data_IF_936157999199
#
_entry.id   IF_936157999199
#
_cell.length_a   1.000
_cell.length_b   1.000
_cell.length_c   1.000
_cell.angle_alpha   90.00
_cell.angle_beta   90.00
_cell.angle_gamma   90.00
#
_symmetry.space_group_name_H-M   'P 1'
#
loop_
_entity.id
_entity.type
_entity.pdbx_description
1 polymer ?
#
# COMPACT_ATOMS: atom_id res chain seq x y z
N UNK A 1 -0.01 -1.03 -27.21
CA UNK A 1 0.27 -0.36 -25.67
C UNK A 1 -1.16 -0.28 -24.72
N UNK A 2 -0.55 -0.25 -23.56
CA UNK A 2 -1.44 -0.65 -22.44
C UNK A 2 -2.44 0.79 -22.87
N UNK A 3 -3.57 0.49 -21.99
CA UNK A 3 -4.33 1.33 -22.15
C UNK A 3 -4.26 2.53 -20.56
N UNK A 4 -4.53 3.40 -21.28
CA UNK A 4 -4.21 4.97 -19.75
C UNK A 4 -5.32 4.37 -18.95
N UNK A 5 -4.29 4.22 -17.67
CA UNK A 5 -5.14 3.92 -16.31
C UNK A 5 -5.27 5.27 -15.43
N UNK A 6 -6.76 5.59 -14.84
CA UNK A 6 -6.84 6.48 -13.84
C UNK A 6 -6.51 5.91 -12.45
N UNK A 7 -5.44 6.40 -11.55
CA UNK A 7 -4.84 5.71 -10.49
C UNK A 7 -4.90 7.02 -9.17
N UNK A 8 -5.15 6.15 -8.41
CA UNK A 8 -5.72 7.10 -6.90
C UNK A 8 -4.72 6.58 -5.90
N UNK A 9 -3.94 7.44 -5.37
CA UNK A 9 -2.44 7.27 -4.33
C UNK A 9 -2.90 7.88 -3.33
N UNK A 10 -3.00 7.21 -2.22
CA UNK A 10 -2.70 7.87 -1.01
C UNK A 10 -1.26 8.07 -0.54
N UNK A 11 -1.18 8.95 0.34
CA UNK A 11 0.24 9.35 0.64
C UNK A 11 1.62 9.74 -0.31
N UNK A 12 0.44 10.82 -1.47
CA UNK A 12 1.56 11.26 -2.46
C UNK A 12 3.05 12.57 -2.15
N UNK A 13 2.58 12.94 -0.74
CA UNK A 13 3.30 13.80 -0.29
C UNK A 13 4.73 13.61 -0.22
N UNK A 14 5.63 12.49 0.06
CA UNK A 14 6.87 12.02 -0.47
C UNK A 14 7.31 11.00 -0.30
N UNK A 15 7.82 10.21 -0.14
CA UNK A 15 8.30 8.81 -0.47
C UNK A 15 8.22 7.94 -1.61
N UNK A 16 7.57 6.41 -1.33
CA UNK A 16 7.39 5.93 -2.56
C UNK A 16 5.83 6.48 -2.96
N UNK A 17 4.78 7.28 -2.55
CA UNK A 17 3.78 7.89 -2.84
C UNK A 17 4.12 8.61 -4.22
N UNK A 18 5.05 9.83 -3.78
CA UNK A 18 5.34 10.86 -4.85
C UNK A 18 6.21 9.80 -6.07
N UNK A 19 7.49 9.38 -5.34
CA UNK A 19 8.04 8.44 -6.79
C UNK A 19 7.11 7.95 -7.94
N UNK A 20 5.74 7.22 -7.45
CA UNK A 20 4.48 6.13 -8.05
C UNK A 20 3.75 7.66 -8.94
N UNK A 21 3.90 8.35 -8.06
CA UNK A 21 2.77 9.79 -8.76
C UNK A 21 3.96 10.09 -9.82
N UNK A 22 4.84 10.37 -10.43
CA UNK A 22 6.09 11.22 -10.98
C UNK A 22 5.83 10.18 -12.04
N UNK A 23 6.43 8.37 -11.58
CA UNK A 23 6.30 7.96 -12.80
C UNK A 23 5.24 7.26 -13.68
N UNK A 24 4.22 7.24 -12.92
CA UNK A 24 2.96 7.00 -13.74
C UNK A 24 2.82 7.79 -14.38
N UNK A 25 2.37 8.91 -14.30
CA UNK A 25 2.33 10.22 -14.76
C UNK A 25 2.94 10.40 -15.92
N UNK A 26 4.25 10.26 -16.33
CA UNK A 26 5.32 10.33 -16.85
C UNK A 26 5.14 9.78 -17.97
N UNK A 27 4.36 8.14 -17.60
CA UNK A 27 3.80 7.22 -18.78
C UNK A 27 2.50 7.37 -19.34
N UNK A 28 1.72 8.36 -18.58
CA UNK A 28 0.17 9.43 -19.26
C UNK A 28 -0.73 8.74 -18.45
N UNK A 29 -0.48 8.06 -17.78
CA UNK A 29 -1.59 7.57 -16.60
C UNK A 29 -2.27 9.03 -15.95
N UNK A 30 -3.82 9.07 -15.86
CA UNK A 30 -4.07 10.17 -14.85
C UNK A 30 -3.84 9.53 -13.50
N UNK A 31 -3.48 10.83 -13.02
CA UNK A 31 -3.09 10.38 -11.22
C UNK A 31 -3.48 11.10 -10.41
N UNK A 32 -4.34 10.62 -9.66
CA UNK A 32 -4.77 11.23 -8.44
C UNK A 32 -3.99 11.52 -7.15
N UNK A 33 -2.81 12.26 -6.70
CA UNK A 33 -2.06 12.07 -5.97
C UNK A 33 -2.57 12.62 -4.70
N UNK A 34 -3.24 11.89 -3.77
CA UNK A 34 -3.50 12.28 -2.61
C UNK A 34 -2.60 12.82 -1.39
N UNK A 35 -3.15 13.50 -0.32
CA UNK A 35 -2.53 14.01 0.91
C UNK A 35 -2.80 14.52 1.91
N UNK A 36 -2.59 14.26 3.08
CA UNK A 36 -3.11 15.32 4.52
C UNK A 36 -2.64 16.22 4.08
N UNK A 37 -4.23 17.50 3.99
CA UNK A 37 -3.84 19.01 4.61
C UNK A 37 -3.26 19.62 3.33
N UNK A 38 -3.07 19.64 2.13
CA UNK A 38 -2.26 20.23 0.73
C UNK A 38 -2.41 21.73 1.04
N UNK A 39 -3.19 22.06 1.49
CA UNK A 39 -3.08 24.01 1.71
C UNK A 39 -1.94 23.98 3.30
N UNK A 40 -2.32 22.92 4.20
CA UNK A 40 -1.46 22.92 5.85
C UNK A 40 -0.23 22.70 5.30
N UNK A 41 0.16 21.56 6.37
CA UNK A 41 1.23 20.79 6.60
C UNK A 41 2.12 20.55 5.28
N UNK A 42 1.36 19.89 4.17
CA UNK A 42 1.91 19.54 2.76
C UNK A 42 1.68 20.22 1.81
N UNK A 43 1.58 21.85 2.25
CA UNK A 43 1.52 22.13 1.15
C UNK A 43 2.87 23.05 0.31
N UNK A 44 3.78 22.74 1.05
CA UNK A 44 5.05 22.75 -0.39
C UNK A 44 4.98 21.47 -1.05
N UNK A 45 4.69 20.46 -0.53
CA UNK A 45 4.67 18.78 -1.72
C UNK A 45 3.64 19.64 -2.20
N UNK A 46 2.29 19.60 -2.28
CA UNK A 46 1.63 19.45 -2.93
C UNK A 46 1.42 20.62 -4.17
N UNK A 47 2.40 21.87 -3.74
CA UNK A 47 2.98 22.70 -4.54
C UNK A 47 3.83 22.49 -5.85
N UNK A 48 4.73 21.83 -5.00
CA UNK A 48 6.11 21.06 -5.82
C UNK A 48 5.35 20.34 -6.80
N UNK A 49 4.92 19.27 -6.43
CA UNK A 49 3.22 18.60 -7.58
C UNK A 49 3.11 18.62 -8.69
N UNK A 50 2.03 20.20 -8.59
CA UNK A 50 1.34 21.07 -9.02
C UNK A 50 2.47 21.44 -9.99
N UNK A 51 3.63 22.07 -9.34
CA UNK A 51 4.20 23.20 -10.88
C UNK A 51 5.18 21.79 -11.37
N UNK A 52 5.31 20.57 -10.93
CA UNK A 52 5.76 19.66 -12.07
C UNK A 52 4.76 18.90 -12.76
N UNK A 53 3.91 18.91 -12.40
CA UNK A 53 2.60 18.56 -13.29
C UNK A 53 2.15 19.78 -14.41
N UNK A 54 2.13 21.33 -14.22
CA UNK A 54 2.14 21.91 -15.20
C UNK A 54 3.37 22.13 -16.13
N UNK A 55 4.45 22.23 -15.00
CA UNK A 55 5.77 22.40 -16.07
C UNK A 55 5.82 21.27 -17.40
N UNK A 56 5.51 19.93 -16.89
CA UNK A 56 5.59 19.04 -17.61
C UNK A 56 4.66 18.06 -18.43
N UNK A 57 3.40 19.08 -18.12
CA UNK A 57 2.09 18.87 -18.75
C UNK A 57 1.56 17.35 -18.79
N UNK A 58 1.87 16.90 -17.08
CA UNK A 58 1.19 15.85 -16.51
C UNK A 58 -0.08 15.81 -16.19
N UNK A 59 -0.85 14.41 -16.51
CA UNK A 59 -2.12 14.18 -16.19
C UNK A 59 -2.19 14.24 -14.19
N UNK A 60 -1.78 15.04 -13.84
CA UNK A 60 -1.37 14.69 -11.95
C UNK A 60 -2.27 15.75 -11.23
N UNK A 61 -3.41 15.38 -10.70
CA UNK A 61 -4.47 15.95 -9.45
C UNK A 61 -4.37 15.52 -8.32
N UNK A 62 -3.68 16.86 -7.70
CA UNK A 62 -3.57 17.22 -5.94
C UNK A 62 -5.16 17.19 -5.40
N UNK A 63 -5.77 15.68 -4.33
CA UNK A 63 -6.58 15.90 -3.54
C UNK A 63 -6.26 15.99 -2.20
N UNK A 64 -6.93 16.76 -0.65
CA UNK A 64 -7.28 16.04 0.55
C UNK A 64 -7.71 14.68 0.12
N UNK A 65 -6.38 14.08 1.12
CA UNK A 65 -7.29 12.83 1.76
C UNK A 65 -6.72 12.60 3.00
N UNK A 66 -7.52 12.49 4.36
CA UNK A 66 -6.86 11.41 5.43
C UNK A 66 -7.04 9.79 5.14
N UNK A 67 -6.52 9.28 5.63
CA UNK A 67 -7.09 7.45 5.28
C UNK A 67 -7.62 7.29 6.64
N UNK A 68 -7.27 8.11 7.43
CA UNK A 68 -8.14 7.92 9.21
C UNK A 68 -9.59 8.52 9.16
N UNK A 69 -10.21 9.49 7.98
CA UNK A 69 -11.19 9.66 8.32
C UNK A 69 -11.94 9.34 7.03
N UNK A 70 -12.66 8.65 7.12
CA UNK A 70 -14.21 8.20 6.23
C UNK A 70 -15.07 9.09 5.58
N UNK A 71 -15.31 10.21 5.96
CA UNK A 71 -15.65 11.71 5.05
C UNK A 71 -14.35 11.98 4.58
N UNK A 72 -13.46 11.99 4.42
CA UNK A 72 -12.24 12.80 3.91
C UNK A 72 -12.10 11.61 2.90
N UNK A 73 -11.99 10.02 2.74
CA UNK A 73 -11.62 9.44 1.77
C UNK A 73 -13.20 9.63 0.96
N UNK A 74 -14.21 9.39 1.52
CA UNK A 74 -15.38 9.21 0.55
C UNK A 74 -15.74 10.85 -0.55
N UNK A 75 -14.87 12.07 0.04
CA UNK A 75 -14.96 13.12 -0.62
C UNK A 75 -14.07 13.63 -1.76
N UNK A 76 -12.51 12.06 -1.44
CA UNK A 76 -11.35 12.41 -2.63
C UNK A 76 -11.96 11.15 -3.68
N UNK A 77 -12.63 10.29 -3.39
CA UNK A 77 -12.79 9.35 -4.52
C UNK A 77 -14.04 9.77 -4.95
N UNK A 78 -14.99 11.05 -4.57
CA UNK A 78 -15.83 11.60 -5.28
C UNK A 78 -15.42 12.61 -5.94
N UNK A 79 -14.63 12.71 -5.80
CA UNK A 79 -13.76 14.37 -6.72
C UNK A 79 -13.35 13.62 -7.88
N UNK A 80 -12.51 12.19 -7.88
CA UNK A 80 -11.69 11.85 -8.78
C UNK A 80 -12.17 11.32 -9.89
N UNK A 81 -13.58 10.54 -9.45
CA UNK A 81 -14.74 10.35 -10.18
C UNK A 81 -15.41 10.86 -10.98
N UNK A 82 -16.20 12.24 -10.29
CA UNK A 82 -16.21 13.45 -11.04
C UNK A 82 -15.31 13.54 -11.89
N UNK A 83 -14.10 14.24 -11.82
CA UNK A 83 -13.05 14.45 -12.76
C UNK A 83 -13.32 13.62 -13.94
N UNK A 84 -12.84 11.82 -13.27
CA UNK A 84 -12.73 11.12 -14.25
C UNK A 84 -13.19 10.05 -14.90
N UNK A 85 -14.19 10.24 -14.62
CA UNK A 85 -15.42 9.35 -14.67
C UNK A 85 -15.33 8.04 -14.13
N UNK A 86 -14.21 7.37 -13.91
CA UNK A 86 -13.53 6.45 -13.32
C UNK A 86 -12.90 6.29 -12.19
N UNK A 87 -12.42 5.10 -11.88
CA UNK A 87 -11.10 5.14 -10.99
C UNK A 87 -10.63 3.19 -11.23
N UNK A 88 -9.44 2.97 -12.18
CA UNK A 88 -8.66 2.08 -12.63
C UNK A 88 -7.80 1.37 -11.84
N UNK A 89 -6.92 1.93 -10.65
CA UNK A 89 -6.42 1.62 -9.56
C UNK A 89 -6.37 2.49 -8.26
N UNK A 90 -6.25 1.80 -7.35
CA UNK A 90 -6.49 2.18 -6.03
C UNK A 90 -4.92 1.92 -5.34
N UNK A 91 -4.00 2.70 -5.40
CA UNK A 91 -2.60 2.37 -4.37
C UNK A 91 -2.51 2.78 -3.03
N UNK A 92 -3.10 1.81 -2.46
CA UNK A 92 -3.11 2.17 -0.49
C UNK A 92 -1.43 2.23 -0.16
N UNK A 93 -0.69 3.41 -0.09
CA UNK A 93 0.29 3.79 -0.05
C UNK A 93 0.79 4.63 1.44
N UNK A 94 -0.12 5.05 1.84
CA UNK A 94 -0.65 5.96 3.27
C UNK A 94 0.39 5.23 4.36
N UNK A 95 0.82 5.55 5.12
CA UNK A 95 1.56 4.60 5.88
C UNK A 95 2.77 5.08 6.83
N UNK A 96 2.86 4.63 7.80
CA UNK A 96 4.24 4.60 8.84
C UNK A 96 4.78 3.64 9.41
N UNK A 97 6.11 3.94 9.93
CA UNK A 97 6.88 3.15 10.80
C UNK A 97 6.72 3.76 12.29
N UNK A 98 6.46 2.48 13.27
CA UNK A 98 6.62 2.58 14.52
C UNK A 98 7.26 1.77 15.16
N UNK A 99 8.63 2.08 15.30
CA UNK A 99 9.69 0.95 16.19
C UNK A 99 9.91 1.61 17.69
N UNK A 100 10.15 0.44 18.78
CA UNK A 100 9.99 0.49 19.72
C UNK A 100 10.03 -1.07 20.15
N UNK A 101 10.72 -1.18 21.55
CA UNK A 101 10.68 -2.40 22.25
C UNK A 101 8.76 -2.27 22.12
N UNK A 102 8.38 -3.61 22.16
CA UNK A 102 6.75 -3.83 22.01
C UNK A 102 5.68 -3.10 23.38
N UNK A 103 6.70 -3.55 24.39
CA UNK A 103 6.16 -2.89 25.78
C UNK A 103 6.28 -1.44 26.06
N UNK A 104 6.98 -1.13 25.43
CA UNK A 104 7.28 0.72 25.35
C UNK A 104 6.56 1.59 24.43
N UNK A 105 6.01 0.59 23.39
CA UNK A 105 4.29 1.45 22.50
C UNK A 105 3.28 1.61 23.12
N UNK A 106 2.60 2.67 23.80
CA UNK A 106 1.67 2.75 24.54
C UNK A 106 0.30 1.86 23.52
N UNK A 107 -0.91 1.77 24.11
CA UNK A 107 -1.94 1.35 22.73
C UNK A 107 -2.35 2.25 22.34
N UNK A 108 -2.47 3.68 22.74
CA UNK A 108 -2.31 4.36 21.58
C UNK A 108 -1.95 4.96 20.62
N UNK A 109 -0.86 4.95 20.64
CA UNK A 109 0.50 4.63 19.65
C UNK A 109 -0.13 3.51 18.66
N UNK A 110 -0.02 2.18 18.82
CA UNK A 110 -0.52 0.74 18.64
C UNK A 110 -1.76 1.15 17.40
N UNK A 111 -2.60 1.95 18.23
CA UNK A 111 -4.03 1.98 17.79
C UNK A 111 -3.94 3.04 16.56
N UNK A 112 -2.82 3.90 16.62
CA UNK A 112 -3.04 5.09 15.51
C UNK A 112 -2.07 4.49 14.47
N UNK A 113 -1.37 3.69 14.95
CA UNK A 113 -1.08 2.39 13.41
C UNK A 113 -0.96 1.87 12.72
N UNK A 114 -2.63 1.16 13.78
CA UNK A 114 -3.06 0.24 12.82
C UNK A 114 -4.16 1.04 12.24
N UNK A 115 -5.16 1.96 12.72
CA UNK A 115 -5.74 2.70 12.02
C UNK A 115 -5.10 3.52 10.68
N UNK A 116 -3.79 3.97 10.31
CA UNK A 116 -3.37 3.95 9.12
C UNK A 116 -2.96 3.21 8.63
N UNK A 117 -2.39 2.11 8.92
CA UNK A 117 -1.59 1.39 7.99
C UNK A 117 -2.45 0.06 7.64
N UNK A 118 -3.21 -0.16 8.65
CA UNK A 118 -4.82 -1.03 8.34
C UNK A 118 -6.44 -0.67 7.76
N UNK A 119 -6.41 -0.36 8.90
CA UNK A 119 -8.02 0.53 8.46
C UNK A 119 -7.95 1.54 7.65
N UNK A 120 -6.98 2.02 7.57
CA UNK A 120 -7.12 2.97 5.90
C UNK A 120 -6.90 2.48 4.95
N UNK A 121 -6.29 1.48 4.31
CA UNK A 121 -6.49 0.85 3.45
C UNK A 121 -8.19 0.29 2.87
N UNK A 122 -8.96 -0.38 4.39
CA UNK A 122 -9.92 -0.53 4.45
C UNK A 122 -10.60 0.19 4.14
N UNK A 123 -10.70 1.48 4.63
CA UNK A 123 -11.61 2.51 4.21
C UNK A 123 -11.99 3.00 2.51
N UNK A 124 -10.44 3.00 2.35
CA UNK A 124 -10.58 3.74 0.78
C UNK A 124 -10.68 1.99 -0.22
N UNK A 125 -10.68 1.44 0.32
CA UNK A 125 -11.14 -0.20 -0.94
C UNK A 125 -12.29 -0.29 -0.31
N UNK A 126 -12.94 -0.06 0.68
CA UNK A 126 -14.70 0.37 0.87
C UNK A 126 -15.44 1.44 -0.14
N UNK A 127 -14.69 3.18 -0.48
CA UNK A 127 -14.76 4.16 -1.16
C UNK A 127 -15.02 3.53 -2.87
N UNK A 128 -14.09 3.29 -3.27
CA UNK A 128 -13.60 2.83 -4.35
C UNK A 128 -14.15 1.59 -5.00
N UNK A 129 -14.78 0.21 -4.30
CA UNK A 129 -15.22 -0.83 -4.84
C UNK A 129 -16.59 -0.83 -5.40
N UNK A 130 -17.27 0.00 -5.34
CA UNK A 130 -18.92 0.73 -5.76
C UNK A 130 -18.23 0.80 -6.88
N UNK A 131 -17.48 1.81 -7.66
CA UNK A 131 -17.08 2.49 -8.40
C UNK A 131 -16.19 1.42 -9.73
N UNK A 132 -15.54 0.57 -9.22
CA UNK A 132 -14.41 -0.46 -10.01
C UNK A 132 -15.81 -2.18 -10.06
N UNK A 133 -16.96 -1.99 -9.19
CA UNK A 133 -18.12 -3.06 -9.72
C UNK A 133 -18.82 -2.75 -10.56
N UNK A 134 -19.30 -1.27 -10.75
CA UNK A 134 -20.04 -1.12 -11.62
C UNK A 134 -19.45 -0.79 -13.09
N UNK A 135 -18.06 -0.92 -12.81
CA UNK A 135 -16.91 -0.88 -14.16
C UNK A 135 -17.06 -2.50 -14.44
N UNK A 136 -17.07 -3.45 -13.39
CA UNK A 136 -15.99 -4.72 -13.76
C UNK A 136 -14.44 -4.91 -13.86
N UNK A 137 -14.11 -3.74 -13.66
CA UNK A 137 -13.04 -3.73 -13.25
C UNK A 137 -12.56 -3.05 -12.59
N UNK A 138 -11.14 -3.23 -12.36
CA UNK A 138 -10.30 -2.57 -11.10
C UNK A 138 -9.33 -2.95 -10.78
N UNK A 139 -7.97 -2.25 -9.96
CA UNK A 139 -6.76 -3.24 -9.31
C UNK A 139 -6.89 -2.28 -7.53
N UNK A 140 -6.71 -3.16 -7.20
CA UNK A 140 -6.03 -2.84 -5.43
C UNK A 140 -4.90 -3.21 -5.16
N UNK A 141 -3.55 -2.26 -5.24
CA UNK A 141 -2.29 -2.14 -4.87
C UNK A 141 -1.91 -1.74 -3.48
N UNK A 142 -1.93 -2.38 -2.80
CA UNK A 142 -1.18 -2.58 -1.12
C UNK A 142 -0.13 -2.65 -1.42
N UNK A 143 0.47 -1.47 -0.48
CA UNK A 143 1.57 -1.51 0.02
C UNK A 143 2.40 -1.97 1.12
N UNK A 144 2.34 -3.36 1.19
CA UNK A 144 2.60 -3.68 2.66
C UNK A 144 4.41 -3.51 2.53
N UNK A 145 5.35 -4.56 3.24
CA UNK A 145 6.48 -4.68 3.34
C UNK A 145 6.69 -6.18 3.17
N UNK A 146 8.47 -6.14 3.27
CA UNK A 146 9.08 -7.65 3.88
C UNK A 146 8.64 -7.80 5.32
N UNK A 147 8.35 -6.93 6.32
CA UNK A 147 7.88 -6.91 7.37
C UNK A 147 6.52 -7.45 7.47
N UNK A 148 5.78 -7.61 6.08
CA UNK A 148 4.33 -7.84 6.32
C UNK A 148 4.51 -9.94 6.39
N UNK A 149 5.90 -10.29 6.29
CA UNK A 149 5.93 -11.51 6.01
C UNK A 149 7.10 -12.49 7.21
N UNK A 150 8.08 -11.45 7.78
CA UNK A 150 9.19 -11.51 8.63
C UNK A 150 8.55 -10.55 9.40
N UNK A 151 9.42 -11.18 10.70
CA UNK A 151 9.70 -10.20 11.83
C UNK A 151 10.81 -9.35 12.11
N UNK A 152 10.86 -8.06 12.19
CA UNK A 152 12.13 -7.71 12.55
C UNK A 152 11.90 -7.11 14.12
N UNK A 153 13.36 -7.08 15.32
CA UNK A 153 12.76 -6.36 16.66
C UNK A 153 13.00 -5.54 16.57
N UNK A 154 12.44 -4.90 17.24
CA UNK A 154 11.99 -3.76 17.74
C UNK A 154 10.54 -3.01 17.15
N UNK A 155 10.24 -3.83 15.71
CA UNK A 155 8.84 -3.75 15.08
C UNK A 155 7.73 -4.26 15.19
N UNK A 156 7.42 -4.60 16.30
CA UNK A 156 6.49 -6.12 16.71
C UNK A 156 4.84 -5.06 15.65
N UNK A 157 4.87 -3.98 16.53
CA UNK A 157 3.66 -3.15 15.84
C UNK A 157 3.54 -2.70 14.10
N UNK A 158 4.46 -2.81 14.42
CA UNK A 158 4.65 -2.58 12.53
C UNK A 158 4.22 -3.63 11.57
N UNK A 159 5.00 -4.56 12.13
CA UNK A 159 5.03 -6.10 11.41
C UNK A 159 3.42 -5.93 11.55
N UNK A 160 2.79 -6.43 12.96
CA UNK A 160 1.33 -6.79 12.97
C UNK A 160 0.58 -5.77 12.10
N UNK A 161 0.72 -4.96 12.20
CA UNK A 161 0.06 -4.15 11.10
C UNK A 161 0.19 -4.41 9.16
N UNK A 162 1.30 -4.75 9.12
CA UNK A 162 1.35 -5.20 7.73
C UNK A 162 1.05 -6.77 7.68
N UNK A 163 1.34 -7.57 8.23
CA UNK A 163 0.64 -8.93 8.58
C UNK A 163 -0.67 -8.74 8.20
N UNK A 164 -1.57 -7.60 9.07
CA UNK A 164 -3.23 -7.08 8.81
C UNK A 164 -3.32 -7.35 7.65
N UNK A 165 -2.56 -6.13 6.85
CA UNK A 165 -2.44 -5.57 5.55
C UNK A 165 -2.61 -6.29 4.66
N UNK A 166 -1.36 -7.63 4.70
CA UNK A 166 -1.69 -9.03 3.64
C UNK A 166 -2.58 -10.13 3.67
N UNK A 167 -2.76 -9.84 5.04
CA UNK A 167 -4.30 -11.08 5.70
C UNK A 167 -5.81 -10.75 4.53
N UNK A 168 -5.32 -8.97 4.84
CA UNK A 168 -6.67 -8.27 4.32
C UNK A 168 -6.62 -8.53 2.73
N UNK A 169 -5.53 -8.13 2.07
CA UNK A 169 -5.80 -7.86 0.98
C UNK A 169 -5.80 -9.55 -0.13
N UNK A 170 -5.21 -10.38 0.59
CA UNK A 170 -4.99 -11.89 0.17
C UNK A 170 -6.50 -12.20 0.38
N UNK A 171 -7.34 -12.06 1.36
CA UNK A 171 -8.94 -12.39 1.43
C UNK A 171 -9.37 -11.70 0.01
N UNK A 172 -9.22 -10.35 -0.29
CA UNK A 172 -10.01 -9.64 -1.02
C UNK A 172 -9.55 -9.67 -2.72
N UNK A 173 -8.22 -11.13 -3.13
CA UNK A 173 -8.22 -11.95 -4.50
C UNK A 173 -8.90 -12.84 -4.65
N UNK A 174 -9.55 -13.06 -3.36
CA UNK A 174 -10.45 -14.31 -3.94
C UNK A 174 -12.02 -13.66 -3.71
N UNK A 175 -12.47 -12.54 -2.45
CA UNK A 175 -13.99 -12.37 -2.66
C UNK A 175 -14.05 -11.33 -4.09
N UNK A 176 -13.21 -10.67 -4.86
CA UNK A 176 -13.61 -9.68 -5.50
C UNK A 176 -13.24 -10.90 -7.27
N UNK A 177 -12.07 -11.82 -6.94
CA UNK A 177 -12.15 -12.49 -8.45
C UNK A 177 -13.18 -12.28 -9.11
N UNK A 178 -14.51 -12.58 -9.08
CA UNK A 178 -15.88 -12.88 -9.84
C UNK A 178 -16.13 -12.17 -10.07
N UNK A 179 -15.72 -10.84 -9.74
CA UNK A 179 -16.09 -9.08 -9.83
C UNK A 179 -14.90 -8.46 -11.60
N UNK A 180 -14.40 -9.33 -11.30
CA UNK A 180 -13.15 -8.78 -12.39
C UNK A 180 -12.54 -7.35 -11.81
N UNK A 181 -12.12 -7.55 -10.39
CA UNK A 181 -11.34 -6.78 -9.49
C UNK A 181 -10.59 -7.77 -8.78
N UNK A 182 -9.06 -6.98 -9.33
CA UNK A 182 -7.61 -7.59 -8.68
C UNK A 182 -7.20 -6.96 -7.38
N UNK A 183 -6.86 -7.97 -6.38
CA UNK A 183 -6.31 -7.55 -5.29
C UNK A 183 -4.96 -7.62 -5.35
N UNK A 184 -4.00 -7.13 -5.72
CA UNK A 184 -2.26 -6.57 -5.73
C UNK A 184 -1.38 -6.41 -3.95
N UNK A 185 -0.29 -7.46 -3.66
CA UNK A 185 0.53 -6.86 -2.92
C UNK A 185 1.51 -6.50 -3.52
N UNK A 186 2.30 -5.89 -2.75
CA UNK A 186 3.60 -5.21 -3.08
C UNK A 186 4.29 -5.12 -1.47
N UNK A 187 5.53 -5.71 -1.90
CA UNK A 187 6.34 -6.21 -0.41
C UNK A 187 7.61 -5.39 -0.40
N UNK A 188 8.51 -4.53 -0.60
CA UNK A 188 9.34 -3.20 -0.19
C UNK A 188 10.01 -4.33 0.62
N UNK A 189 11.47 -4.53 0.27
CA UNK A 189 12.57 -4.02 1.28
C UNK A 189 13.09 -3.29 1.90
N UNK A 190 14.23 -2.98 1.78
CA UNK A 190 15.10 -1.73 2.29
C UNK A 190 15.15 -0.84 1.71
N UNK A 191 14.80 0.30 1.34
CA UNK A 191 14.96 1.46 0.62
C UNK A 191 15.28 2.75 1.24
N UNK A 192 15.97 3.38 1.09
CA UNK A 192 16.01 4.58 1.51
C UNK A 192 15.07 5.54 1.30
N UNK A 193 13.47 5.83 2.35
CA UNK A 193 12.80 6.63 1.68
C UNK A 193 12.68 7.99 2.60
N UNK A 194 12.11 8.98 2.83
CA UNK A 194 11.39 9.65 3.92
C UNK A 194 10.82 8.98 5.02
N UNK A 195 10.46 7.84 4.84
CA UNK A 195 9.81 7.52 5.64
C UNK A 195 10.91 6.81 7.08
N UNK A 196 11.35 6.93 7.15
CA UNK A 196 12.86 6.74 7.74
C UNK A 196 13.68 7.77 8.66
N UNK A 197 13.00 8.76 7.94
CA UNK A 197 13.25 9.99 8.49
C UNK A 197 12.17 10.39 9.35
N UNK A 198 11.09 9.93 9.64
CA UNK A 198 9.73 9.92 10.07
C UNK A 198 9.25 8.82 10.93
N UNK A 199 10.27 8.35 11.77
CA UNK A 199 9.84 6.73 12.34
C UNK A 199 9.97 7.84 13.62
N UNK A 200 8.41 6.66 13.90
CA UNK A 200 7.50 7.04 15.48
C UNK A 200 8.19 6.20 16.48
N UNK A 201 8.54 6.67 17.71
CA UNK A 201 9.21 5.74 18.58
C UNK A 201 8.23 5.34 19.98
N UNK A 202 8.56 4.07 20.27
CA UNK A 202 7.85 4.24 21.52
C UNK A 202 8.24 5.19 22.62
N UNK A 203 7.04 5.33 22.85
CA UNK A 203 7.38 6.83 24.22
C UNK A 203 7.26 6.33 25.32
N UNK A 204 6.76 5.05 25.95
CA UNK A 204 7.19 4.55 27.15
C UNK A 204 8.80 4.24 27.45
N UNK A 205 9.23 5.20 27.76
CA UNK A 205 10.49 5.41 28.78
C UNK A 205 10.47 4.37 29.16
N UNK A 206 9.76 4.57 30.44
CA UNK A 206 9.89 4.06 31.92
C UNK A 206 10.17 2.81 31.63
N UNK A 207 9.39 1.79 30.86
CA UNK A 207 9.41 0.60 30.81
C UNK A 207 10.43 0.02 29.85
N UNK A 208 10.75 0.84 28.51
CA UNK A 208 11.77 1.09 28.05
C UNK A 208 13.04 0.37 28.57
N UNK A 209 13.21 1.58 29.45
CA UNK A 209 14.31 1.04 30.82
C UNK A 209 14.24 0.25 31.68
N UNK A 210 13.58 -0.72 31.54
CA UNK A 210 13.47 -2.21 32.18
C UNK A 210 14.09 -3.40 31.48
N UNK A 211 14.37 -3.30 30.02
CA UNK A 211 14.81 -4.14 29.41
C UNK A 211 16.34 -3.81 29.42
N UNK A 212 17.01 -3.36 30.13
CA UNK A 212 18.88 -3.20 30.16
C UNK A 212 19.52 -2.96 28.78
N UNK A 213 19.93 -3.69 28.87
CA UNK A 213 21.01 -3.31 27.20
C UNK A 213 20.09 -3.60 26.02
N UNK A 214 18.95 -4.74 26.21
CA UNK A 214 18.36 -4.48 25.11
C UNK A 214 17.22 -3.46 24.69
N UNK A 215 17.27 -2.01 25.69
CA UNK A 215 17.03 -1.05 25.20
C UNK A 215 17.48 -0.36 23.83
N UNK A 216 18.72 -1.00 23.35
CA UNK A 216 19.43 -0.40 22.25
C UNK A 216 19.11 -1.08 20.99
N UNK A 217 18.76 -2.06 21.27
CA UNK A 217 17.73 -3.03 19.84
C UNK A 217 17.51 -1.84 18.91
N UNK A 218 16.57 -0.78 19.15
CA UNK A 218 15.94 -0.55 18.04
C UNK A 218 16.60 0.73 17.11
N UNK A 219 17.72 1.16 18.31
CA UNK A 219 18.76 2.08 17.45
C UNK A 219 19.64 1.07 16.47
N UNK A 220 19.75 0.11 16.93
CA UNK A 220 20.88 -1.05 16.09
C UNK A 220 20.11 -1.44 14.93
N UNK A 221 19.16 -1.90 14.89
CA UNK A 221 17.70 -2.23 14.28
C UNK A 221 18.03 -1.56 12.96
N UNK A 222 17.36 -0.17 13.24
CA UNK A 222 17.68 1.03 12.15
C UNK A 222 19.15 1.74 11.63
N UNK A 223 19.82 1.28 12.33
CA UNK A 223 21.37 1.66 12.07
C UNK A 223 21.56 0.48 10.21
N UNK A 224 21.10 -1.01 11.04
CA UNK A 224 21.54 -2.00 9.95
C UNK A 224 20.45 -1.27 9.19
N UNK A 225 19.45 -1.45 8.92
CA UNK A 225 18.35 -0.56 8.01
C UNK A 225 19.23 -0.08 6.88
N UNK A 226 19.25 1.11 7.48
CA UNK A 226 20.30 2.26 6.71
C UNK A 226 21.19 1.96 5.86
N UNK A 227 22.16 0.75 6.49
CA UNK A 227 23.27 0.54 5.52
C UNK A 227 22.92 -0.36 4.26
N UNK A 228 21.99 -0.99 4.16
CA UNK A 228 21.89 -1.62 3.23
C UNK A 228 20.41 -1.36 2.24
N UNK A 229 20.27 0.00 1.72
CA UNK A 229 19.36 0.69 1.29
C UNK A 229 19.49 0.53 -0.42
N UNK A 230 18.11 0.08 -1.28
CA UNK A 230 17.92 -0.05 -2.15
C UNK A 230 17.50 1.48 -3.31
N UNK A 231 17.81 1.55 -4.56
CA UNK A 231 17.09 2.83 -4.81
C UNK A 231 15.34 2.83 -5.17
N UNK A 232 15.27 3.66 -4.36
CA UNK A 232 13.54 3.98 -4.22
C UNK A 232 12.77 3.59 -5.35
N UNK A 233 13.65 4.34 -6.60
CA UNK A 233 12.59 3.96 -7.96
C UNK A 233 12.51 2.69 -8.37
N UNK A 234 13.19 1.20 -8.25
CA UNK A 234 12.72 0.04 -8.24
C UNK A 234 11.42 -0.29 -7.93
N UNK A 235 10.81 0.54 -6.81
CA UNK A 235 9.36 0.08 -6.30
C UNK A 235 8.40 0.52 -7.68
N UNK A 236 9.16 1.76 -7.68
CA UNK A 236 7.81 2.37 -8.45
C UNK A 236 7.65 1.73 -9.91
N UNK A 237 9.03 1.25 -10.49
CA UNK A 237 9.06 0.75 -11.93
C UNK A 237 8.24 -0.82 -11.74
N UNK A 238 8.31 -1.49 -10.51
CA UNK A 238 7.24 -2.81 -9.92
C UNK A 238 6.03 -2.36 -10.20
N UNK A 239 5.50 -1.30 -9.43
CA UNK A 239 4.12 -0.41 -9.84
C UNK A 239 3.62 0.02 -11.12
N UNK A 240 4.48 0.72 -12.14
CA UNK A 240 3.98 0.65 -13.05
C UNK A 240 4.04 -0.26 -14.07
N UNK A 241 4.99 -2.01 -14.20
CA UNK A 241 5.04 -2.82 -14.54
C UNK A 241 3.43 -3.52 -14.19
N UNK A 242 3.08 -3.55 -12.71
CA UNK A 242 1.59 -4.08 -12.32
C UNK A 242 0.43 -3.30 -12.86
N UNK A 243 0.69 -2.12 -13.01
CA UNK A 243 -0.47 -1.51 -13.50
C UNK A 243 -0.52 -1.84 -14.91
N UNK A 244 0.26 -2.03 -15.84
CA UNK A 244 0.32 -1.97 -17.07
C UNK A 244 0.08 -3.44 -17.72
N UNK A 245 0.20 -4.21 -16.23
CA UNK A 245 0.10 -5.96 -16.53
C UNK A 245 -1.66 -5.82 -17.16
N UNK A 246 -1.77 -6.91 -18.13
CA UNK A 246 -3.18 -7.25 -18.49
C UNK A 246 -3.94 -7.51 -17.49
N UNK A 247 -5.37 -7.33 -17.42
CA UNK A 247 -6.63 -7.87 -16.49
C UNK A 247 -6.17 -9.81 -16.09
N UNK A 248 -5.93 -10.20 -14.88
CA UNK A 248 -6.21 -11.97 -15.03
C UNK A 248 -4.67 -12.62 -15.36
N UNK A 249 -3.70 -11.47 -15.46
CA UNK A 249 -2.29 -11.77 -15.73
C UNK A 249 -1.02 -11.46 -14.29
N UNK A 250 -2.03 -10.57 -13.46
CA UNK A 250 -1.11 -10.11 -12.37
C UNK A 250 -0.51 -11.33 -11.16
N UNK A 251 0.22 -11.36 -10.62
CA UNK A 251 0.73 -12.02 -9.26
C UNK A 251 0.01 -11.59 -8.08
N UNK A 252 -0.92 -12.39 -7.32
CA UNK A 252 -1.25 -11.79 -5.93
C UNK A 252 0.17 -11.04 -4.89
N UNK A 253 1.20 -11.22 -5.00
CA UNK A 253 2.58 -10.85 -4.24
C UNK A 253 3.63 -10.78 -5.37
N UNK A 254 4.19 -9.01 -5.21
CA UNK A 254 5.25 -8.96 -5.53
C UNK A 254 6.63 -8.42 -4.49
N UNK A 255 7.40 -9.27 -4.37
CA UNK A 255 8.39 -8.73 -3.45
C UNK A 255 9.83 -8.41 -3.95
N UNK A 256 10.14 -6.94 -4.21
CA UNK A 256 10.39 -5.95 -4.27
C UNK A 256 11.67 -5.54 -3.45
N UNK A 257 12.98 -6.36 -3.66
CA UNK A 257 14.02 -6.03 -2.81
C UNK A 257 15.39 -5.84 -3.40
N UNK A 258 16.41 -5.76 -3.14
CA UNK A 258 17.69 -5.77 -3.41
C UNK A 258 18.49 -6.94 -2.83
N UNK A 259 17.79 -7.19 -1.77
CA UNK A 259 18.19 -8.64 -0.45
C UNK A 259 16.42 -9.38 -0.66
N UNK A 260 17.05 -11.10 -0.54
CA UNK A 260 16.06 -11.57 -0.53
C UNK A 260 15.78 -12.26 1.37
N UNK A 261 15.42 -12.00 2.22
CA UNK A 261 15.19 -12.69 3.68
C UNK A 261 14.65 -14.24 3.69
N UNK A 262 14.48 -14.82 2.28
CA UNK A 262 13.67 -16.11 2.65
C UNK A 262 12.14 -15.40 2.46
N UNK A 263 11.62 -13.93 1.68
CA UNK A 263 10.69 -13.77 1.91
C UNK A 263 9.71 -14.57 0.25
N UNK A 264 10.32 -14.69 -0.41
CA UNK A 264 10.10 -15.53 -2.16
C UNK A 264 9.73 -16.42 -1.59
N UNK A 265 10.54 -17.48 -0.83
CA UNK A 265 10.48 -18.75 -0.19
C UNK A 265 9.17 -18.68 1.05
N UNK A 266 8.70 -17.90 2.13
CA UNK A 266 7.40 -17.69 2.36
C UNK A 266 6.71 -17.62 1.25
N UNK A 267 6.51 -17.02 0.68
CA UNK A 267 5.21 -16.42 -0.42
C UNK A 267 5.25 -17.77 -1.38
N UNK A 268 6.24 -18.68 -1.37
CA UNK A 268 5.75 -19.75 -2.68
C UNK A 268 5.01 -20.55 -1.71
N UNK A 269 5.55 -21.21 -0.57
CA UNK A 269 4.94 -21.76 0.34
C UNK A 269 3.93 -21.56 0.79
N UNK A 270 2.99 -20.33 1.31
CA UNK A 270 2.25 -19.42 1.06
C UNK A 270 0.87 -20.00 0.12
N UNK A 271 1.48 -19.19 -1.41
CA UNK A 271 1.27 -19.24 -2.37
C UNK A 271 0.34 -21.04 -2.31
N UNK A 272 1.18 -22.34 -2.34
CA UNK A 272 0.50 -23.45 -2.14
C UNK A 272 -0.15 -24.24 -1.03
N UNK A 273 0.04 -23.86 -0.02
CA UNK A 273 -1.06 -24.27 1.26
C UNK A 273 -2.18 -23.25 0.88
N UNK A 274 -2.09 -22.19 0.15
CA UNK A 274 -3.81 -21.66 -0.02
C UNK A 274 -4.14 -22.37 -0.87
N UNK A 275 -3.82 -23.02 -1.95
CA UNK A 275 -4.53 -23.55 -2.85
C UNK A 275 -4.89 -24.66 -2.32
N UNK A 276 -4.41 -25.78 -2.17
CA UNK A 276 -4.70 -26.62 -0.88
C UNK A 276 -5.74 -26.54 0.05
N UNK A 277 -5.82 -25.10 0.76
CA UNK A 277 -7.11 -25.05 1.51
C UNK A 277 -8.50 -24.57 0.49
N UNK A 278 -8.63 -24.01 -0.76
CA UNK A 278 -9.04 -23.48 -2.10
C UNK A 278 -9.69 -24.39 -2.20
N UNK A 279 -8.95 -26.04 -2.66
CA UNK A 279 -9.07 -26.81 -3.11
C UNK A 279 -10.25 -27.80 -1.85
N UNK A 280 -9.77 -27.95 -0.97
CA UNK A 280 -10.30 -28.64 0.48
C UNK A 280 -11.73 -27.95 0.67
N UNK A 281 -11.94 -27.13 0.46
CA UNK A 281 -13.17 -26.05 0.73
C UNK A 281 -14.08 -26.31 -0.43
N UNK A 282 -13.71 -26.64 -1.79
CA UNK A 282 -14.47 -26.77 -3.13
C UNK A 282 -14.31 -25.13 -3.66
N UNK A 283 -13.39 -24.04 -3.26
CA UNK A 283 -13.95 -22.79 -3.78
C UNK A 283 -13.23 -22.59 -4.63
N UNK A 284 -12.17 -23.60 -5.08
CA UNK A 284 -10.82 -23.39 -6.34
C UNK A 284 -11.24 -22.87 -7.52
N UNK A 285 -12.71 -23.12 -7.94
CA UNK A 285 -13.17 -22.38 -8.99
C UNK A 285 -14.15 -20.89 -8.59
N UNK A 286 -14.39 -20.57 -7.92
CA UNK A 286 -14.90 -19.60 -7.61
C UNK A 286 -14.52 -18.32 -7.27
N UNK A 287 -13.07 -18.79 -6.80
CA UNK A 287 -12.24 -17.72 -6.49
C UNK A 287 -11.14 -17.59 -7.81
N UNK A 288 -11.27 -18.00 -8.79
CA UNK A 288 -10.74 -17.59 -9.99
C UNK A 288 -10.97 -16.16 -11.05
N UNK A 289 -10.01 -15.71 -11.35
CA UNK A 289 -10.02 -14.33 -12.20
C UNK A 289 -11.10 -14.46 -12.74
N UNK A 290 -12.13 -13.68 -13.26
CA UNK A 290 -12.93 -13.92 -14.52
C UNK A 290 -13.25 -12.44 -14.99
N UNK A 291 -12.36 -12.63 -16.44
CA UNK A 291 -12.27 -11.45 -17.07
C UNK A 291 -13.82 -11.08 -17.71
N UNK A 292 -14.20 -9.69 -17.25
CA UNK A 292 -15.43 -9.32 -18.06
C UNK A 292 -16.23 -9.97 -18.52
N UNK A 293 -16.65 -11.49 -17.56
CA UNK A 293 -18.04 -12.31 -17.76
C UNK A 293 -19.15 -11.44 -16.69
N UNK A 294 -20.18 -11.03 -17.14
CA UNK A 294 -21.15 -11.52 -16.08
C UNK A 294 -21.25 -12.03 -15.12
N UNK A 295 -21.43 -12.05 -14.09
CA UNK A 295 -21.53 -13.07 -12.77
C UNK A 295 -23.33 -13.18 -13.06
N UNK A 296 -23.81 -14.19 -13.63
CA UNK A 296 -25.13 -14.59 -13.82
C UNK A 296 -26.06 -13.99 -12.58
N UNK A 297 -26.94 -13.53 -12.83
CA UNK A 297 -28.46 -13.14 -11.72
C UNK A 297 -28.73 -14.37 -11.15
N UNK A 298 -28.61 -14.72 -10.29
CA UNK A 298 -29.08 -15.63 -9.50
C UNK A 298 -30.59 -15.20 -8.73
#
# INVERSE_FOLDING_TARGET
>A
MSSKQVVLITGSSTGFGRLFTDTLARKGHTVFATMREPAGRNAKNASEIRTLAQKDSLPIHVLELDVTDDASVARAVDAAVAKAGRIDVAINNAGYVLSGLSEAVTTEQAQRLMDTNFLGPVRVNRAVLPHMRRQRSGVLIHISSAAGRIIAPSMGFYCASKFALEAFAEAYSYELAGQGIESVIVEPGQYETSIFGSVVTGADEARANTYGALKEIPAKVQTALSSTSGNPQEVADAILRIVETPAGERQLRYFVSPQNFGVDEINALSKQVQANILEAFGLAADTKFLKGKAVGSV
#
